data_IF_992514401222
#
_entry.id   IF_992514401222
#
_cell.length_a   1.000
_cell.length_b   1.000
_cell.length_c   1.000
_cell.angle_alpha   90.00
_cell.angle_beta   90.00
_cell.angle_gamma   90.00
#
_symmetry.space_group_name_H-M   'P 1'
#
loop_
_entity.id
_entity.type
_entity.pdbx_description
1 polymer ?
#
# COMPACT_ATOMS: atom_id res chain seq x y z
N UNK A 1 -25.23 -17.06 3.96
CA UNK A 1 -25.16 -16.39 3.12
C UNK A 1 -23.85 -16.57 2.07
N UNK A 2 -23.62 -16.63 0.72
CA UNK A 2 -22.31 -16.71 0.18
C UNK A 2 -21.81 -15.04 0.51
N UNK A 3 -20.22 -15.60 0.56
CA UNK A 3 -19.32 -14.23 1.06
C UNK A 3 -19.10 -13.46 -0.27
N UNK A 4 -19.09 -14.06 -1.81
CA UNK A 4 -18.59 -13.18 -2.56
C UNK A 4 -19.04 -11.45 -2.72
N UNK A 5 -20.09 -11.18 -2.17
CA UNK A 5 -20.92 -10.14 -2.42
C UNK A 5 -20.04 -8.81 -0.73
N UNK A 6 -19.95 -9.98 0.27
CA UNK A 6 -19.04 -9.48 1.63
C UNK A 6 -17.46 -9.00 1.09
N UNK A 7 -17.21 -10.09 0.81
CA UNK A 7 -15.12 -9.74 -0.01
C UNK A 7 -14.95 -8.40 -0.52
N UNK A 8 -16.02 -7.97 -2.02
CA UNK A 8 -15.88 -7.51 -2.92
C UNK A 8 -15.89 -6.28 -1.95
N UNK A 9 -17.02 -6.02 -1.14
CA UNK A 9 -17.30 -4.54 -0.14
C UNK A 9 -16.54 -5.05 0.65
N UNK A 10 -15.60 -5.72 1.76
CA UNK A 10 -14.42 -5.58 2.65
C UNK A 10 -13.80 -5.21 1.32
N UNK A 11 -13.09 -5.41 0.60
CA UNK A 11 -11.87 -5.38 -0.25
C UNK A 11 -12.10 -3.81 -0.47
N UNK A 12 -12.84 -3.36 -1.02
CA UNK A 12 -13.34 -2.14 -1.66
C UNK A 12 -12.97 -1.24 -0.24
N UNK A 13 -13.95 -0.93 0.53
CA UNK A 13 -13.20 -0.38 1.69
C UNK A 13 -12.05 -0.36 2.07
N UNK A 14 -11.30 -1.86 2.11
CA UNK A 14 -9.81 -1.47 3.13
C UNK A 14 -8.81 -0.88 1.78
N UNK A 15 -9.25 -0.51 0.74
CA UNK A 15 -8.66 0.23 -0.55
C UNK A 15 -8.60 1.44 -0.52
N UNK A 16 -10.14 1.67 -0.08
CA UNK A 16 -10.01 3.23 0.04
C UNK A 16 -8.85 3.73 1.48
N UNK A 17 -9.44 2.84 2.84
CA UNK A 17 -8.31 2.89 3.97
C UNK A 17 -7.17 3.40 3.85
N UNK A 18 -6.71 2.20 3.43
CA UNK A 18 -5.27 2.41 2.69
C UNK A 18 -4.79 3.31 2.32
N UNK A 19 -5.34 3.93 0.76
CA UNK A 19 -4.80 4.78 -0.04
C UNK A 19 -5.03 6.22 0.65
N UNK A 20 -6.40 6.63 1.26
CA UNK A 20 -6.48 7.64 1.93
C UNK A 20 -5.53 8.45 3.03
N UNK A 21 -4.91 7.24 3.50
CA UNK A 21 -3.66 7.44 4.65
C UNK A 21 -2.47 8.53 3.86
N UNK A 22 -2.34 8.53 2.58
CA UNK A 22 -1.34 9.08 2.05
C UNK A 22 -1.77 10.93 2.33
N UNK A 23 -3.16 11.09 1.84
CA UNK A 23 -3.47 12.63 2.17
C UNK A 23 -3.16 13.32 3.55
N UNK A 24 -2.61 12.73 4.16
CA UNK A 24 -2.29 12.82 6.01
C UNK A 24 -0.92 13.28 5.99
N UNK A 25 0.03 13.18 4.92
CA UNK A 25 1.29 13.33 4.91
C UNK A 25 1.39 14.67 4.38
N UNK A 26 2.15 15.79 5.15
CA UNK A 26 2.38 16.52 4.98
C UNK A 26 3.47 16.68 3.89
N UNK A 27 3.64 18.27 2.94
CA UNK A 27 4.80 18.67 2.76
C UNK A 27 5.75 18.74 3.27
N UNK A 28 7.48 18.80 3.70
CA UNK A 28 7.96 19.39 4.07
C UNK A 28 8.76 20.69 4.25
N UNK A 29 9.09 21.29 5.04
CA UNK A 29 9.14 23.11 5.39
C UNK A 29 10.38 23.35 3.82
N UNK A 30 10.99 22.82 3.60
CA UNK A 30 11.78 23.19 2.12
C UNK A 30 12.22 21.93 1.85
N UNK A 31 12.43 21.55 0.41
CA UNK A 31 12.85 20.25 -0.37
C UNK A 31 14.22 19.80 -0.53
N UNK A 32 14.23 19.65 0.67
CA UNK A 32 15.41 19.11 1.62
C UNK A 32 15.47 17.84 2.27
N UNK A 33 16.49 16.99 2.35
CA UNK A 33 16.70 15.64 3.00
C UNK A 33 16.56 15.87 4.61
N UNK A 34 16.97 16.60 5.17
CA UNK A 34 16.20 16.98 6.58
C UNK A 34 15.14 17.39 7.11
N UNK A 35 14.79 18.24 6.32
CA UNK A 35 13.53 18.88 6.19
C UNK A 35 12.47 17.24 5.79
N UNK A 36 12.95 16.54 5.26
CA UNK A 36 11.95 15.22 4.93
C UNK A 36 11.94 14.24 6.42
N UNK A 37 13.33 14.43 6.27
CA UNK A 37 13.82 13.07 8.21
C UNK A 37 13.12 13.32 8.84
N UNK A 38 13.09 15.18 9.08
CA UNK A 38 11.98 15.76 9.93
C UNK A 38 10.51 15.23 10.19
N UNK A 39 9.87 15.08 9.23
CA UNK A 39 8.77 14.03 8.50
C UNK A 39 8.60 12.19 9.31
N UNK A 40 9.91 11.72 9.87
CA UNK A 40 10.01 10.73 10.22
C UNK A 40 8.70 9.87 10.86
N UNK A 41 7.83 10.35 11.73
CA UNK A 41 7.46 9.79 12.46
C UNK A 41 5.84 9.63 11.87
N UNK A 42 5.71 10.59 10.47
CA UNK A 42 4.08 10.69 9.83
C UNK A 42 4.41 9.30 8.85
N UNK A 43 5.49 9.39 8.43
CA UNK A 43 6.54 8.51 7.39
C UNK A 43 6.05 6.43 7.91
N UNK A 44 6.58 6.26 9.54
CA UNK A 44 7.03 5.49 10.03
C UNK A 44 5.16 5.11 10.22
N UNK A 45 4.54 6.06 11.11
CA UNK A 45 3.34 5.82 10.99
C UNK A 45 2.34 5.23 9.86
N UNK A 46 2.35 6.17 8.62
CA UNK A 46 1.62 5.83 7.62
C UNK A 46 2.16 4.25 7.06
N UNK A 47 3.29 3.71 7.04
CA UNK A 47 3.75 2.62 6.97
C UNK A 47 2.78 1.56 7.65
N UNK A 48 2.84 1.97 8.74
CA UNK A 48 2.48 0.96 10.54
C UNK A 48 0.98 0.60 9.54
N UNK A 49 0.23 1.54 9.65
CA UNK A 49 -0.92 1.86 9.02
C UNK A 49 -1.23 1.45 7.43
N UNK A 50 -0.81 1.22 6.65
CA UNK A 50 -0.22 0.37 5.58
C UNK A 50 -0.39 -0.83 5.44
N UNK A 51 0.73 -1.21 6.60
CA UNK A 51 1.12 -2.57 6.31
C UNK A 51 0.39 -3.18 7.55
N UNK A 52 -0.63 -3.12 8.33
CA UNK A 52 -1.50 -3.66 9.20
C UNK A 52 -2.35 -3.61 8.09
N UNK A 53 -3.35 -2.99 7.31
CA UNK A 53 -4.19 -2.75 6.63
C UNK A 53 -3.88 -4.22 5.57
N UNK A 54 -2.80 -4.09 5.09
CA UNK A 54 -2.33 -5.36 3.90
C UNK A 54 -2.31 -6.48 4.31
N UNK A 55 -2.26 -6.48 6.01
CA UNK A 55 -1.90 -8.13 6.40
C UNK A 55 -3.34 -8.48 6.74
N UNK A 56 -4.44 -7.72 7.16
CA UNK A 56 -5.59 -8.19 7.54
C UNK A 56 -6.02 -8.18 6.30
N UNK A 57 -6.35 -7.79 5.32
CA UNK A 57 -6.72 -8.23 3.67
C UNK A 57 -6.21 -9.46 3.27
N UNK A 58 -4.54 -9.55 3.68
CA UNK A 58 -4.20 -10.44 2.87
C UNK A 58 -4.13 -12.01 3.71
N UNK A 59 -4.77 -11.93 4.99
CA UNK A 59 -5.16 -13.25 6.13
C UNK A 59 -6.95 -13.58 5.75
N UNK A 60 -7.04 -12.21 5.32
CA UNK A 60 -9.01 -12.44 4.79
C UNK A 60 -9.07 -13.14 3.32
N UNK A 61 -8.32 -12.69 2.53
CA UNK A 61 -7.84 -13.35 1.28
C UNK A 61 -7.63 -14.69 1.23
N UNK A 62 -6.56 -14.85 1.72
CA UNK A 62 -6.82 -16.81 2.07
C UNK A 62 -7.68 -17.25 2.81
N UNK A 63 -8.15 -16.25 3.85
CA UNK A 63 -9.62 -17.35 4.53
C UNK A 63 -10.68 -17.47 4.18
N UNK A 64 -10.84 -16.72 2.96
CA UNK A 64 -12.65 -16.57 2.19
C UNK A 64 -12.23 -17.61 1.09
N UNK A 65 -10.84 -18.06 0.77
CA UNK A 65 -10.88 -19.53 -0.54
C UNK A 65 -11.55 -20.15 0.36
N UNK A 66 -11.16 -20.72 1.18
CA UNK A 66 -11.39 -22.24 2.39
C UNK A 66 -13.46 -21.93 2.56
N UNK A 67 -13.74 -20.58 3.71
CA UNK A 67 -14.83 -19.94 3.63
C UNK A 67 -16.15 -19.68 2.70
N UNK A 68 -17.03 -20.36 2.29
CA UNK A 68 -17.74 -19.70 1.10
C UNK A 68 -19.23 -19.19 1.69
N UNK A 69 -19.57 -19.86 2.86
CA UNK A 69 -20.73 -18.97 3.41
C UNK A 69 -20.21 -18.55 5.11
N UNK A 70 -20.72 -17.09 5.28
CA UNK A 70 -21.52 -16.51 6.61
C UNK A 70 -22.32 -16.31 7.45
N UNK A 71 -22.66 -16.06 8.47
CA UNK A 71 -24.11 -15.77 8.96
C UNK A 71 -24.05 -14.00 9.12
N UNK A 72 -24.75 -13.82 9.60
CA UNK A 72 -25.09 -12.57 10.48
C UNK A 72 -24.87 -11.86 11.10
N UNK A 73 -24.09 -12.76 11.95
CA UNK A 73 -23.46 -12.08 13.31
C UNK A 73 -21.86 -11.93 12.71
N UNK A 74 -20.94 -12.90 11.69
CA UNK A 74 -20.11 -12.33 11.13
C UNK A 74 -19.35 -11.66 10.33
N UNK A 75 -20.88 -11.37 9.68
CA UNK A 75 -20.82 -9.79 9.09
C UNK A 75 -20.91 -8.82 9.87
N UNK A 76 -21.47 -8.92 10.90
CA UNK A 76 -22.02 -7.49 12.17
C UNK A 76 -20.40 -7.36 12.81
N UNK A 77 -19.52 -8.38 13.01
CA UNK A 77 -18.37 -8.37 13.76
C UNK A 77 -17.26 -7.80 12.29
N UNK A 78 -17.08 -8.40 11.13
CA UNK A 78 -16.77 -7.52 10.01
C UNK A 78 -16.97 -5.91 9.99
N UNK A 79 -18.18 -5.46 10.52
CA UNK A 79 -18.93 -3.97 10.40
C UNK A 79 -17.97 -3.36 11.54
N UNK A 80 -18.01 -3.84 12.76
CA UNK A 80 -17.07 -3.50 13.69
C UNK A 80 -15.89 -3.25 13.46
N UNK A 81 -15.43 -3.89 12.76
CA UNK A 81 -14.09 -4.14 12.67
C UNK A 81 -13.46 -3.01 11.69
N UNK A 82 -14.22 -3.04 10.33
CA UNK A 82 -14.43 -1.94 9.50
C UNK A 82 -14.26 -0.30 9.97
N UNK A 83 -15.28 -0.36 10.96
CA UNK A 83 -15.60 1.09 11.38
C UNK A 83 -14.34 0.74 12.85
N UNK A 84 -13.48 0.17 13.11
CA UNK A 84 -12.33 0.25 13.70
C UNK A 84 -11.17 0.94 13.03
N UNK A 85 -11.22 -0.06 11.78
CA UNK A 85 -9.85 0.13 10.75
C UNK A 85 -10.10 1.69 10.14
N UNK A 86 -11.32 2.28 9.91
CA UNK A 86 -11.43 3.84 9.44
C UNK A 86 -11.39 4.51 9.96
N UNK A 87 -10.81 4.55 11.94
CA UNK A 87 -10.20 5.64 12.31
C UNK A 87 -9.00 5.65 12.26
N UNK A 88 -8.69 4.83 11.81
CA UNK A 88 -6.69 4.56 11.73
C UNK A 88 -6.27 6.26 11.18
N UNK A 89 -6.46 6.34 9.83
CA UNK A 89 -5.76 7.68 8.92
C UNK A 89 -6.11 9.11 10.21
N UNK A 90 -7.04 8.92 11.10
CA UNK A 90 -7.38 10.61 12.13
C UNK A 90 -6.42 9.84 13.32
N UNK A 91 -6.25 9.14 13.75
CA UNK A 91 -5.59 8.66 14.91
C UNK A 91 -3.69 8.22 14.70
N UNK A 92 -3.43 7.86 13.85
CA UNK A 92 -1.77 7.86 12.88
C UNK A 92 -1.51 9.41 12.96
N UNK A 93 -2.55 10.05 12.13
CA UNK A 93 -1.95 11.67 12.12
C UNK A 93 -1.98 12.36 13.70
N UNK A 94 -2.61 11.99 14.41
CA UNK A 94 -2.39 12.95 16.05
C UNK A 94 -1.52 11.99 17.16
N UNK A 95 -0.55 10.74 16.83
CA UNK A 95 0.24 10.74 17.19
C UNK A 95 1.32 10.98 16.48
N UNK A 96 1.13 10.74 15.06
CA UNK A 96 2.58 11.32 14.39
C UNK A 96 2.96 12.91 14.82
N UNK A 97 1.68 13.51 15.13
CA UNK A 97 2.04 15.29 15.85
C UNK A 97 2.29 14.83 16.90
N UNK A 98 2.15 14.52 17.93
CA UNK A 98 2.23 14.77 19.41
C UNK A 98 2.30 12.87 19.82
N UNK A 99 3.60 12.79 18.96
CA UNK A 99 4.97 11.69 19.94
C UNK A 99 4.96 11.74 21.54
N UNK A 100 5.02 12.65 21.77
CA UNK A 100 5.42 12.97 23.56
C UNK A 100 4.21 12.95 24.23
N UNK A 101 2.77 13.02 23.73
CA UNK A 101 1.46 13.15 24.48
C UNK A 101 1.11 11.98 24.61
N UNK A 102 1.09 11.45 26.09
CA UNK A 102 -0.05 10.26 26.80
C UNK A 102 -1.36 9.98 26.04
N UNK A 103 -2.08 11.09 25.75
CA UNK A 103 -3.63 11.01 25.19
C UNK A 103 -3.56 10.57 23.74
N UNK A 104 -2.60 11.23 23.13
CA UNK A 104 -2.57 10.98 21.49
C UNK A 104 -1.86 9.32 21.50
N UNK A 105 -1.05 8.90 22.28
CA UNK A 105 -0.32 7.44 22.41
C UNK A 105 -2.03 6.89 22.32
N UNK A 106 -2.58 6.87 23.83
CA UNK A 106 -3.07 6.40 24.31
C UNK A 106 -4.37 5.81 23.52
N UNK A 107 -4.79 6.75 22.63
CA UNK A 107 -5.94 6.79 21.81
C UNK A 107 -5.26 5.42 20.26
N UNK A 108 -4.36 6.16 20.08
CA UNK A 108 -3.66 5.23 18.52
C UNK A 108 -3.65 3.92 19.12
N UNK A 109 -2.94 3.45 20.60
CA UNK A 109 -3.02 2.47 21.32
C UNK A 109 -4.50 1.88 21.40
N UNK A 110 -5.72 2.65 21.86
CA UNK A 110 -6.62 1.28 22.41
C UNK A 110 -7.11 1.46 20.35
N UNK A 111 -6.84 2.00 19.37
CA UNK A 111 -7.54 1.32 18.37
C UNK A 111 -6.98 0.45 17.46
N UNK A 112 -5.78 0.54 17.66
CA UNK A 112 -4.55 -1.03 17.43
C UNK A 112 -4.93 -2.13 18.36
N UNK A 113 -5.59 -2.20 19.38
CA UNK A 113 -5.97 -3.20 20.34
C UNK A 113 -7.02 -3.78 20.38
N UNK A 114 -7.77 -2.76 19.54
CA UNK A 114 -9.22 -3.02 19.20
C UNK A 114 -9.46 -3.71 18.03
N UNK A 115 -8.35 -3.16 16.60
CA UNK A 115 -8.26 -3.90 15.72
C UNK A 115 -7.80 -5.32 16.08
N UNK A 116 -6.66 -5.64 16.56
CA UNK A 116 -6.50 -6.40 17.17
C UNK A 116 -7.02 -7.78 17.84
N UNK A 117 -8.15 -7.43 18.62
CA UNK A 117 -9.03 -7.83 19.39
C UNK A 117 -10.01 -8.48 18.11
N UNK A 118 -10.79 -7.30 17.89
CA UNK A 118 -11.96 -7.61 16.38
C UNK A 118 -11.40 -8.72 15.10
N UNK A 119 -9.91 -8.75 15.07
CA UNK A 119 -9.33 -9.48 13.98
C UNK A 119 -9.41 -11.13 14.43
N UNK A 120 -9.09 -11.45 16.35
CA UNK A 120 -9.08 -12.59 16.42
C UNK A 120 -11.10 -13.17 16.66
N UNK A 121 -11.61 -12.08 17.16
CA UNK A 121 -13.33 -12.24 17.40
C UNK A 121 -13.59 -12.86 16.04
N UNK A 122 -13.20 -12.01 14.80
CA UNK A 122 -13.95 -12.36 13.70
C UNK A 122 -13.47 -13.32 13.02
N UNK A 123 -12.26 -14.17 12.97
CA UNK A 123 -11.75 -15.40 12.64
C UNK A 123 -12.60 -16.10 13.53
N UNK A 124 -12.54 -16.10 15.01
CA UNK A 124 -13.43 -17.34 15.84
C UNK A 124 -14.72 -17.11 15.59
N UNK A 125 -15.41 -16.08 14.93
CA UNK A 125 -16.70 -16.35 14.64
C UNK A 125 -16.96 -16.82 13.36
N UNK A 126 -15.93 -17.35 12.44
CA UNK A 126 -16.11 -17.90 11.38
C UNK A 126 -15.67 -19.33 11.63
N UNK A 127 -15.10 -19.70 12.41
CA UNK A 127 -15.34 -20.80 12.65
C UNK A 127 -16.11 -21.35 12.95
N UNK A 128 -17.29 -20.78 14.08
CA UNK A 128 -18.18 -20.82 14.58
C UNK A 128 -19.19 -21.56 13.35
N UNK A 129 -19.30 -19.82 12.38
CA UNK A 129 -20.53 -20.13 11.83
C UNK A 129 -20.38 -21.55 10.44
N UNK A 130 -18.82 -21.95 10.91
CA UNK A 130 -18.62 -22.86 9.97
C UNK A 130 -18.06 -24.19 10.59
N UNK A 131 -18.98 -25.28 11.59
CA UNK A 131 -18.16 -25.98 12.40
C UNK A 131 -17.85 -27.47 11.70
N UNK A 132 -18.23 -27.76 10.48
CA UNK A 132 -18.88 -28.66 9.28
C UNK A 132 -17.21 -28.21 8.41
N UNK A 133 -16.52 -27.15 8.25
CA UNK A 133 -16.15 -27.03 7.13
C UNK A 133 -14.08 -27.79 7.53
N UNK A 134 -14.24 -28.56 7.32
CA UNK A 134 -12.83 -29.70 7.55
C UNK A 134 -11.48 -28.71 7.42
N UNK A 135 -11.83 -28.40 6.08
CA UNK A 135 -10.32 -27.55 5.44
C UNK A 135 -10.02 -26.32 6.77
N UNK A 136 -10.90 -25.55 6.65
CA UNK A 136 -11.00 -24.63 7.89
C UNK A 136 -10.35 -25.13 9.19
N UNK A 137 -10.88 -25.97 9.60
CA UNK A 137 -10.34 -27.09 10.89
C UNK A 137 -9.00 -27.35 10.86
N UNK A 138 -8.19 -27.52 9.77
CA UNK A 138 -6.78 -28.46 10.00
C UNK A 138 -5.98 -26.92 9.65
N UNK A 139 -6.90 -25.71 9.23
CA UNK A 139 -6.23 -24.65 8.81
C UNK A 139 -5.16 -24.00 9.97
N UNK A 140 -4.14 -22.95 9.92
CA UNK A 140 -3.68 -22.39 11.19
C UNK A 140 -4.24 -20.71 11.42
N UNK A 141 -5.32 -20.44 10.99
CA UNK A 141 -5.94 -19.15 11.48
C UNK A 141 -5.85 -18.45 12.68
N UNK A 142 -6.49 -19.83 13.15
CA UNK A 142 -6.57 -19.68 14.96
C UNK A 142 -5.15 -20.62 15.36
N UNK A 143 -4.66 -19.48 15.71
CA UNK A 143 -3.19 -19.76 16.53
C UNK A 143 -2.80 -19.29 17.75
N UNK A 144 -1.92 -19.39 18.72
CA UNK A 144 -1.37 -19.07 20.39
C UNK A 144 -0.70 -17.56 19.13
N UNK A 145 -0.27 -17.70 18.35
CA UNK A 145 0.54 -16.54 17.41
C UNK A 145 -0.23 -15.54 17.63
N UNK A 146 -1.60 -15.22 17.45
CA UNK A 146 -2.30 -14.46 17.08
C UNK A 146 -2.28 -13.44 18.00
N UNK A 147 -1.88 -13.86 19.45
CA UNK A 147 -2.23 -13.34 20.82
C UNK A 147 -1.20 -12.63 21.58
N UNK A 148 -0.11 -12.65 20.65
CA UNK A 148 1.70 -12.17 20.73
C UNK A 148 1.45 -10.45 20.39
N UNK A 149 0.98 -9.95 19.08
CA UNK A 149 0.45 -8.54 18.75
C UNK A 149 -0.45 -7.80 20.40
N UNK A 150 -1.57 -8.48 21.00
CA UNK A 150 -1.85 -8.03 22.41
C UNK A 150 -1.01 -7.89 23.46
N UNK A 151 -0.48 -8.99 23.90
CA UNK A 151 0.50 -8.85 24.39
C UNK A 151 1.58 -7.98 24.67
N UNK A 152 2.17 -7.24 22.97
CA UNK A 152 3.20 -6.51 22.75
C UNK A 152 2.01 -5.09 23.00
N UNK A 153 0.92 -4.83 23.01
CA UNK A 153 0.25 -3.85 22.89
C UNK A 153 0.02 -3.45 24.28
N UNK A 154 -0.18 -4.27 25.02
CA UNK A 154 -0.26 -4.38 26.31
C UNK A 154 0.52 -3.45 27.25
N UNK A 155 1.85 -4.27 27.06
CA UNK A 155 3.32 -3.62 27.20
C UNK A 155 3.51 -2.56 26.80
N UNK A 156 3.64 -2.02 26.03
CA UNK A 156 3.19 -0.85 25.07
C UNK A 156 1.97 0.31 26.56
N UNK A 157 1.18 -0.22 26.76
CA UNK A 157 0.47 0.95 27.82
C UNK A 157 1.32 0.48 29.02
N UNK A 158 1.87 0.10 29.29
CA UNK A 158 2.67 0.06 30.44
C UNK A 158 3.97 0.89 30.56
N UNK A 159 4.39 0.86 29.52
CA UNK A 159 5.93 1.21 29.06
C UNK A 159 5.00 2.77 29.06
N UNK A 160 4.46 3.25 28.35
CA UNK A 160 3.88 4.72 28.17
C UNK A 160 3.26 5.36 29.52
N UNK A 161 2.91 4.37 30.29
CA UNK A 161 2.66 5.15 31.76
C UNK A 161 3.60 5.26 32.86
N UNK A 162 4.47 4.35 32.52
CA UNK A 162 5.75 4.04 33.83
C UNK A 162 7.69 4.71 33.39
N UNK A 163 7.19 4.62 31.71
CA UNK A 163 8.70 4.73 31.58
C UNK A 163 9.06 5.85 30.03
N UNK A 164 8.06 5.90 29.66
CA UNK A 164 8.62 6.68 28.37
C UNK A 164 7.40 6.68 27.72
N UNK A 165 6.77 8.18 27.26
CA UNK A 165 5.15 8.23 26.53
C UNK A 165 5.53 7.58 25.23
N UNK A 166 6.17 7.47 24.09
CA UNK A 166 6.07 6.89 22.72
C UNK A 166 6.34 5.26 22.95
N UNK A 167 6.14 4.79 24.44
CA UNK A 167 5.84 3.31 24.12
C UNK A 167 5.11 2.48 23.61
N UNK A 168 3.77 3.10 23.57
CA UNK A 168 2.33 2.54 22.77
C UNK A 168 3.01 2.48 21.65
N UNK A 169 3.24 3.50 20.80
CA UNK A 169 4.27 3.90 19.06
C UNK A 169 5.19 2.72 18.62
N UNK A 170 6.14 2.38 19.99
CA UNK A 170 6.98 1.91 19.47
C UNK A 170 6.90 0.30 19.42
N UNK A 171 5.61 0.04 20.81
CA UNK A 171 5.13 -1.73 20.60
C UNK A 171 4.13 -1.49 19.40
N UNK A 172 3.11 -0.86 19.50
CA UNK A 172 2.70 -0.51 17.97
C UNK A 172 3.14 -1.43 16.62
N UNK A 173 4.60 -0.60 16.27
CA UNK A 173 5.27 -1.12 15.30
C UNK A 173 6.24 -3.03 15.43
N UNK A 174 6.23 -2.78 16.55
CA UNK A 174 6.48 -4.46 16.98
C UNK A 174 5.52 -5.48 16.37
N UNK A 175 4.46 -4.77 17.39
CA UNK A 175 3.24 -5.80 16.77
C UNK A 175 2.85 -6.04 15.54
N UNK A 176 3.12 -5.17 14.90
CA UNK A 176 2.62 -5.27 13.41
C UNK A 176 3.97 -6.48 12.67
N UNK A 177 5.36 -6.06 13.12
CA UNK A 177 6.00 -6.56 12.34
C UNK A 177 5.71 -8.04 12.83
N UNK A 178 5.41 -8.20 14.19
CA UNK A 178 5.50 -9.64 14.27
C UNK A 178 4.07 -10.47 14.10
N UNK A 179 2.96 -9.48 13.91
CA UNK A 179 1.90 -9.92 12.74
C UNK A 179 2.10 -10.64 10.95
N UNK A 180 3.60 -9.71 10.60
CA UNK A 180 3.63 -10.00 9.32
C UNK A 180 4.71 -11.18 9.79
N UNK A 181 5.15 -11.37 10.51
CA UNK A 181 6.48 -12.74 10.66
C UNK A 181 4.99 -14.06 10.69
N UNK A 182 4.70 -13.95 11.86
CA UNK A 182 3.05 -15.09 11.92
C UNK A 182 2.35 -15.53 10.71
N UNK A 183 1.89 -14.17 10.05
CA UNK A 183 1.00 -13.83 8.72
C UNK A 183 1.27 -14.98 7.06
N UNK A 184 2.85 -14.89 7.09
CA UNK A 184 3.96 -15.35 6.37
C UNK A 184 3.71 -17.05 6.89
N UNK A 185 3.63 -17.60 7.71
CA UNK A 185 3.76 -18.82 8.44
C UNK A 185 2.31 -19.56 8.28
N UNK A 186 1.40 -19.43 8.30
CA UNK A 186 -0.01 -19.35 8.02
C UNK A 186 -1.28 -20.18 6.99
N UNK A 187 -0.31 -20.01 5.68
CA UNK A 187 -1.50 -20.48 4.09
C UNK A 187 -0.66 -21.45 3.43
N UNK A 188 -1.32 -21.73 3.15
CA UNK A 188 -1.54 -22.93 1.94
C UNK A 188 -1.59 -21.73 0.43
N UNK A 189 -0.93 -21.86 -0.68
CA UNK A 189 -0.88 -20.44 -1.92
C UNK A 189 -0.73 -20.97 -3.08
N UNK A 190 -2.27 -21.22 -3.01
CA UNK A 190 -2.86 -21.48 -4.76
C UNK A 190 -4.38 -21.06 -4.65
N UNK A 191 -4.66 -20.05 -4.26
CA UNK A 191 -5.91 -19.37 -4.85
C UNK A 191 -5.92 -18.64 -6.04
N UNK A 192 -7.44 -18.75 -6.28
CA UNK A 192 -7.73 -17.87 -7.45
C UNK A 192 -7.25 -16.40 -7.17
N UNK A 193 -6.74 -15.23 -8.26
CA UNK A 193 -6.30 -14.34 -9.18
C UNK A 193 -7.48 -13.31 -8.55
N UNK A 194 -8.89 -13.65 -9.00
CA UNK A 194 -9.79 -12.12 -9.09
C UNK A 194 -9.69 -11.34 -8.13
N UNK A 195 -9.81 -12.10 -6.91
CA UNK A 195 -9.91 -10.93 -5.12
C UNK A 195 -8.71 -10.51 -5.46
N UNK A 196 -7.52 -10.63 -6.22
CA UNK A 196 -5.75 -10.16 -5.67
C UNK A 196 -5.76 -8.94 -6.50
N UNK A 197 -6.46 -9.40 -7.97
CA UNK A 197 -6.96 -8.43 -8.92
C UNK A 197 -7.48 -7.20 -8.64
N UNK A 198 -8.62 -7.28 -8.16
CA UNK A 198 -9.80 -6.82 -7.75
C UNK A 198 -9.30 -5.82 -6.84
N UNK A 199 -8.22 -5.91 -6.00
CA UNK A 199 -8.05 -5.30 -4.62
C UNK A 199 -6.68 -4.18 -5.65
N UNK A 200 -6.02 -4.44 -6.33
CA UNK A 200 -4.97 -3.96 -7.00
C UNK A 200 -5.48 -3.03 -8.06
N UNK A 201 -6.83 -3.32 -8.55
CA UNK A 201 -7.66 -2.45 -9.69
C UNK A 201 -8.45 -1.00 -9.15
N UNK A 202 -8.80 -1.26 -7.58
CA UNK A 202 -9.12 -0.44 -6.58
C UNK A 202 -8.53 0.78 -5.78
N UNK A 203 -7.20 -0.07 -5.62
CA UNK A 203 -6.02 0.55 -4.97
C UNK A 203 -5.48 1.94 -6.07
N UNK A 204 -5.34 1.20 -7.29
CA UNK A 204 -4.67 2.58 -8.52
C UNK A 204 -5.62 3.22 -8.62
N UNK A 205 -7.18 2.51 -8.83
CA UNK A 205 -8.45 3.81 -9.46
C UNK A 205 -7.95 4.59 -8.51
N UNK A 206 -8.01 4.63 -7.04
CA UNK A 206 -8.51 5.56 -5.69
C UNK A 206 -6.69 5.96 -6.06
N UNK A 207 -6.12 6.07 -6.02
CA UNK A 207 -4.83 6.51 -6.25
C UNK A 207 -4.82 7.63 -7.41
N UNK A 208 -5.09 7.07 -8.12
CA UNK A 208 -5.18 8.45 -9.78
C UNK A 208 -6.14 9.08 -9.61
N UNK A 209 -7.64 9.07 -8.30
CA UNK A 209 -8.00 10.11 -8.50
C UNK A 209 -7.48 11.25 -7.16
N UNK A 210 -7.39 10.56 -6.31
CA UNK A 210 -5.88 11.23 -5.22
C UNK A 210 -5.35 12.31 -5.81
N UNK A 211 -4.57 11.69 -6.57
CA UNK A 211 -3.38 12.60 -7.49
C UNK A 211 -3.94 14.12 -7.81
N UNK A 212 -5.74 13.44 -8.86
CA UNK A 212 -6.21 14.74 -9.44
C UNK A 212 -6.80 16.08 -8.76
N UNK A 213 -7.31 15.13 -7.29
CA UNK A 213 -7.83 16.37 -5.99
C UNK A 213 -6.73 16.89 -5.36
N UNK A 214 -5.49 16.67 -5.91
CA UNK A 214 -4.05 17.51 -5.10
C UNK A 214 -3.93 18.57 -5.98
N UNK A 215 -4.92 19.11 -7.28
CA UNK A 215 -4.36 19.81 -8.29
C UNK A 215 -5.23 21.13 -7.24
N UNK A 216 -4.45 22.26 -7.34
CA UNK A 216 -4.48 23.07 -6.65
C UNK A 216 -5.89 24.24 -7.69
N UNK A 217 -6.72 24.81 -6.65
CA UNK A 217 -8.02 25.42 -7.78
C UNK A 217 -7.22 27.08 -8.33
N UNK A 218 -7.46 27.41 -9.33
CA UNK A 218 -6.98 28.90 -10.13
C UNK A 218 -7.47 29.64 -9.32
N UNK A 219 -6.62 30.86 -8.75
CA UNK A 219 -7.16 31.98 -7.88
C UNK A 219 -8.39 32.92 -8.30
N UNK A 220 -8.31 32.93 -9.36
CA UNK A 220 -9.62 33.77 -10.07
C UNK A 220 -9.70 32.74 -11.54
N UNK A 221 -10.99 33.38 -12.23
CA UNK A 221 -11.48 32.84 -13.25
C UNK A 221 -10.60 33.24 -14.78
N UNK A 222 -9.51 33.68 -14.82
CA UNK A 222 -8.93 33.80 -15.58
C UNK A 222 -7.86 33.26 -16.43
N UNK A 223 -7.00 33.12 -18.16
CA UNK A 223 -6.57 32.48 -18.65
C UNK A 223 -5.16 32.26 -18.05
N UNK A 224 -4.59 33.69 -17.32
CA UNK A 224 -3.27 33.80 -17.34
C UNK A 224 -3.31 33.03 -15.40
N UNK A 225 -4.51 33.12 -14.38
CA UNK A 225 -4.09 32.07 -13.53
C UNK A 225 -4.05 30.81 -13.64
N UNK A 226 -4.82 30.18 -15.05
CA UNK A 226 -5.20 28.32 -15.12
C UNK A 226 -3.46 28.41 -15.76
N UNK A 227 -2.85 28.93 -17.06
CA UNK A 227 -1.44 28.82 -16.53
C UNK A 227 -0.39 28.71 -15.47
N UNK A 228 -0.94 29.83 -14.72
CA UNK A 228 0.39 29.66 -13.91
C UNK A 228 0.35 27.80 -13.10
N UNK A 229 -0.77 27.44 -13.07
CA UNK A 229 -0.64 25.92 -12.59
C UNK A 229 -0.55 24.75 -13.61
N UNK A 230 0.10 25.33 -15.01
CA UNK A 230 0.52 24.46 -15.47
C UNK A 230 1.24 23.16 -15.23
N UNK A 231 2.14 23.34 -14.90
CA UNK A 231 3.11 22.32 -14.09
C UNK A 231 2.90 21.24 -13.56
N UNK A 232 1.59 21.41 -12.42
CA UNK A 232 0.89 20.75 -11.93
C UNK A 232 0.49 19.63 -12.80
N UNK A 233 -1.14 20.49 -13.61
CA UNK A 233 -1.28 19.22 -14.47
C UNK A 233 -0.34 18.38 -15.00
N UNK A 234 0.90 19.02 -15.94
CA UNK A 234 1.66 17.97 -16.72
C UNK A 234 2.41 17.12 -15.42
N UNK A 235 2.57 17.15 -14.17
CA UNK A 235 3.31 16.13 -13.45
C UNK A 235 2.24 15.27 -12.85
N UNK A 236 0.95 15.82 -12.72
CA UNK A 236 -0.56 15.07 -12.84
C UNK A 236 -0.39 13.88 -13.96
N UNK A 237 -0.04 14.61 -15.28
CA UNK A 237 -0.33 13.48 -16.72
C UNK A 237 0.45 12.48 -16.29
N UNK A 238 1.81 12.57 -15.95
CA UNK A 238 2.98 11.67 -15.78
C UNK A 238 2.54 11.18 -14.62
N UNK A 239 2.01 11.26 -13.69
CA UNK A 239 1.99 10.75 -12.92
C UNK A 239 0.75 9.36 -12.56
N UNK A 240 -0.29 10.06 -13.41
CA UNK A 240 -1.09 9.18 -13.93
C UNK A 240 -0.87 7.98 -15.19
N UNK A 241 -0.15 8.67 -15.61
CA UNK A 241 0.60 7.85 -17.22
C UNK A 241 1.87 6.58 -15.84
N UNK A 242 1.83 6.69 -14.66
CA UNK A 242 2.84 5.65 -14.31
C UNK A 242 2.04 4.85 -13.66
N UNK A 243 0.95 5.44 -13.12
CA UNK A 243 -0.04 4.20 -12.16
C UNK A 243 -0.72 3.60 -13.32
N UNK A 244 -1.34 4.16 -14.46
CA UNK A 244 -1.63 3.79 -15.52
C UNK A 244 -0.87 2.57 -16.18
N UNK A 245 0.35 2.85 -16.84
CA UNK A 245 1.21 1.92 -16.84
C UNK A 245 1.84 0.75 -16.55
N UNK A 246 1.63 0.89 -14.88
CA UNK A 246 1.66 -0.27 -13.95
C UNK A 246 0.72 -1.36 -13.88
N UNK A 247 -0.68 -0.59 -13.75
CA UNK A 247 -1.68 -1.46 -13.97
C UNK A 247 -1.99 -2.53 -15.29
N UNK A 248 -1.30 -1.46 -16.24
CA UNK A 248 -1.86 -2.15 -17.77
C UNK A 248 -0.88 -2.80 -17.98
N UNK A 249 0.25 -3.03 -17.15
CA UNK A 249 1.36 -4.43 -17.23
C UNK A 249 0.55 -5.51 -16.48
N UNK A 250 0.04 -5.30 -15.10
CA UNK A 250 -0.29 -6.62 -14.70
C UNK A 250 -1.57 -6.73 -14.93
N UNK A 251 -2.28 -6.08 -15.72
CA UNK A 251 -3.95 -6.45 -16.49
C UNK A 251 -3.29 -7.15 -17.39
N UNK A 252 -2.24 -7.14 -18.02
CA UNK A 252 -1.93 -8.23 -19.19
C UNK A 252 -1.21 -9.17 -18.59
N UNK A 253 -0.15 -9.00 -17.35
CA UNK A 253 0.08 -10.32 -17.04
C UNK A 253 -0.72 -11.44 -16.51
N UNK A 254 -1.91 -10.79 -15.74
CA UNK A 254 -2.86 -11.64 -14.83
C UNK A 254 -3.93 -12.45 -15.73
N UNK A 255 -4.17 -11.77 -16.79
CA UNK A 255 -4.81 -12.52 -17.87
C UNK A 255 -4.47 -13.92 -18.40
N UNK A 256 -2.69 -13.82 -17.96
CA UNK A 256 -1.88 -15.31 -18.64
C UNK A 256 -2.04 -16.13 -17.14
N UNK A 257 -1.53 -15.77 -16.37
CA UNK A 257 -1.18 -16.10 -14.78
C UNK A 257 -2.44 -16.91 -14.37
N UNK A 258 -2.32 -18.54 -14.13
CA UNK A 258 -3.57 -19.28 -13.64
C UNK A 258 -3.17 -19.11 -12.18
N UNK A 259 -2.14 -19.01 -11.43
CA UNK A 259 -1.80 -19.33 -9.58
C UNK A 259 -0.85 -18.18 -9.30
N UNK A 260 -1.21 -17.45 -8.39
CA UNK A 260 -0.07 -16.76 -7.34
C UNK A 260 -0.10 -17.84 -6.17
N UNK A 261 1.43 -17.27 -5.45
CA UNK A 261 1.88 -17.36 -4.43
C UNK A 261 1.56 -16.28 -3.54
N UNK A 262 1.92 -16.24 -2.45
CA UNK A 262 2.38 -15.02 -1.14
C UNK A 262 3.45 -14.45 -1.78
N UNK A 263 4.33 -14.98 -2.26
CA UNK A 263 5.49 -14.00 -2.30
C UNK A 263 5.20 -13.55 -3.61
N UNK A 264 4.36 -13.59 -4.57
CA UNK A 264 3.58 -12.54 -5.34
C UNK A 264 3.32 -11.51 -5.40
N UNK A 265 1.97 -12.18 -4.49
CA UNK A 265 1.14 -10.61 -3.44
C UNK A 265 1.71 -10.37 -2.36
N UNK A 266 2.87 -10.44 -2.02
CA UNK A 266 4.32 -9.44 -0.87
C UNK A 266 5.11 -8.68 -1.61
N UNK A 267 5.46 -8.90 -2.65
CA UNK A 267 6.23 -8.29 -4.14
C UNK A 267 5.27 -7.27 -4.64
N UNK A 268 3.81 -7.53 -4.97
CA UNK A 268 2.99 -6.63 -5.15
C UNK A 268 2.56 -5.53 -4.35
N UNK A 269 2.50 -6.01 -3.17
CA UNK A 269 2.52 -5.55 -2.11
C UNK A 269 2.79 -3.79 -1.51
N UNK A 270 4.60 -4.28 -1.79
CA UNK A 270 5.45 -3.35 -1.44
C UNK A 270 5.64 -2.55 -2.73
N UNK A 271 4.88 -2.80 -4.26
CA UNK A 271 4.39 -2.00 -5.15
C UNK A 271 3.51 -0.63 -5.16
N UNK A 272 2.62 -1.59 -4.54
CA UNK A 272 1.08 -1.05 -4.00
C UNK A 272 1.58 0.10 -2.92
N UNK A 273 2.39 0.03 -1.67
CA UNK A 273 3.14 1.05 -1.02
C UNK A 273 3.63 1.85 -1.64
N UNK A 274 4.28 1.50 -2.89
CA UNK A 274 5.02 2.99 -3.62
C UNK A 274 4.27 3.84 -4.25
N UNK A 275 3.42 2.96 -5.21
CA UNK A 275 2.27 3.68 -5.51
C UNK A 275 1.56 4.79 -5.11
N UNK A 276 1.32 4.33 -3.63
CA UNK A 276 0.26 4.47 -2.76
C UNK A 276 0.88 6.43 -2.28
N UNK A 277 2.67 6.54 -2.75
CA UNK A 277 3.15 8.09 -2.13
C UNK A 277 3.57 8.38 -3.53
N UNK A 278 2.76 8.56 -4.95
CA UNK A 278 2.96 8.94 -5.89
C UNK A 278 1.94 9.71 -6.00
N UNK A 279 1.15 10.21 -5.33
CA UNK A 279 0.54 11.57 -4.76
C UNK A 279 0.81 12.50 -4.29
N UNK A 280 1.50 12.01 -2.97
CA UNK A 280 2.71 12.73 -2.32
C UNK A 280 3.42 13.40 -3.00
N UNK A 281 4.31 12.71 -3.78
CA UNK A 281 5.43 13.25 -4.84
C UNK A 281 4.99 14.04 -5.86
N UNK A 282 3.74 14.32 -6.52
CA UNK A 282 3.52 14.64 -7.47
C UNK A 282 3.34 16.19 -6.98
N UNK A 283 2.87 16.44 -6.11
CA UNK A 283 2.68 18.03 -5.40
C UNK A 283 4.41 18.14 -4.90
N UNK A 284 4.72 17.32 -4.24
CA UNK A 284 6.32 17.86 -3.73
C UNK A 284 7.04 18.35 -4.89
N UNK A 285 7.12 17.88 -6.32
CA UNK A 285 7.81 18.05 -7.54
C UNK A 285 7.10 19.38 -8.00
N UNK A 286 5.86 19.71 -8.14
CA UNK A 286 4.87 20.32 -9.28
C UNK A 286 5.21 21.80 -7.94
N UNK A 287 4.93 22.04 -6.49
CA UNK A 287 5.68 22.91 -5.93
C UNK A 287 6.61 23.27 -5.93
N UNK A 288 8.32 22.73 -6.19
CA UNK A 288 9.75 22.80 -6.45
C UNK A 288 10.51 22.39 -7.33
N UNK A 289 9.99 23.20 -8.61
CA UNK A 289 10.52 22.40 -10.21
C UNK A 289 12.12 23.05 -9.70
N UNK A 290 12.27 23.84 -9.52
CA UNK A 290 13.56 24.16 -9.66
C UNK A 290 14.45 23.52 -8.42
N UNK A 291 13.67 22.69 -7.51
CA UNK A 291 14.91 21.66 -6.98
C UNK A 291 15.31 20.18 -7.35
N UNK A 292 15.98 19.72 -7.43
CA UNK A 292 16.51 18.41 -7.64
C UNK A 292 16.11 17.18 -6.67
N UNK A 293 15.84 17.65 -5.32
CA UNK A 293 15.75 16.48 -4.42
C UNK A 293 14.02 15.87 -4.44
N UNK A 294 13.15 17.31 -4.77
CA UNK A 294 11.85 16.14 -4.93
C UNK A 294 11.61 15.54 -6.44
N UNK A 295 12.37 16.33 -7.22
CA UNK A 295 12.36 15.09 -8.78
C UNK A 295 12.95 14.04 -8.62
N UNK A 296 13.79 14.12 -7.81
CA UNK A 296 15.00 12.98 -7.41
C UNK A 296 14.13 11.64 -6.99
N UNK A 297 13.49 12.29 -5.49
CA UNK A 297 12.52 11.11 -4.77
C UNK A 297 11.19 10.42 -6.08
N UNK A 298 10.83 11.40 -6.55
CA UNK A 298 9.64 11.11 -7.87
C UNK A 298 10.12 9.72 -8.47
N UNK A 299 12.30 10.64 -8.97
CA UNK A 299 12.08 9.42 -10.03
C UNK A 299 12.56 8.27 -9.23
N UNK A 300 13.04 8.34 -7.98
CA UNK A 300 13.42 7.07 -7.55
C UNK A 300 12.37 6.22 -6.84
N UNK A 301 11.19 6.68 -7.03
CA UNK A 301 10.12 5.88 -6.40
C UNK A 301 9.55 4.98 -7.55
N UNK A 302 9.55 5.72 -8.52
CA UNK A 302 9.30 5.18 -9.50
C UNK A 302 10.43 3.81 -10.10
N UNK A 303 11.46 3.83 -9.80
CA UNK A 303 12.46 3.31 -10.43
C UNK A 303 12.29 2.00 -9.10
N UNK A 304 11.96 2.38 -7.94
CA UNK A 304 11.70 1.13 -6.92
C UNK A 304 10.54 0.26 -7.23
N UNK A 305 9.57 1.33 -8.14
CA UNK A 305 8.32 0.30 -8.85
C UNK A 305 8.75 -0.73 -9.65
N UNK A 306 9.25 -0.02 -10.72
CA UNK A 306 9.58 -0.83 -11.70
C UNK A 306 10.82 -2.40 -11.61
N UNK A 307 11.70 -1.44 -10.52
CA UNK A 307 12.76 -2.62 -9.34
C UNK A 307 11.69 -3.85 -9.15
N UNK A 308 10.65 -3.37 -8.54
CA UNK A 308 9.64 -4.39 -7.70
C UNK A 308 9.00 -5.22 -8.81
N UNK A 309 8.41 -4.60 -10.44
CA UNK A 309 8.35 -5.75 -11.22
C UNK A 309 9.13 -6.70 -11.90
N UNK A 310 10.44 -6.08 -11.99
CA UNK A 310 11.40 -7.00 -12.01
C UNK A 310 11.58 -8.44 -11.41
N UNK A 311 11.83 -8.17 -10.19
CA UNK A 311 11.75 -9.05 -8.93
C UNK A 311 10.17 -9.84 -8.93
N UNK A 312 9.16 -9.53 -9.69
CA UNK A 312 7.89 -10.14 -9.57
C UNK A 312 8.10 -11.03 -10.88
N UNK A 313 8.59 -10.59 -11.93
CA UNK A 313 9.10 -11.70 -12.79
C UNK A 313 9.00 -13.15 -12.43
N UNK A 314 10.15 -13.13 -11.57
CA UNK A 314 10.78 -14.00 -11.26
C UNK A 314 9.72 -15.11 -10.32
N UNK A 315 9.45 -14.32 -9.05
CA UNK A 315 8.53 -14.74 -8.38
C UNK A 315 7.27 -15.39 -9.32
N UNK A 316 6.35 -14.57 -10.48
CA UNK A 316 5.66 -15.14 -11.25
C UNK A 316 5.80 -16.23 -12.05
N UNK A 317 6.84 -16.69 -12.43
CA UNK A 317 7.65 -17.83 -13.62
C UNK A 317 7.61 -18.68 -12.59
N UNK A 318 7.91 -18.59 -11.14
CA UNK A 318 8.26 -19.81 -9.90
C UNK A 318 6.86 -20.37 -9.46
N UNK A 319 6.11 -19.44 -9.60
CA UNK A 319 4.53 -19.60 -9.42
C UNK A 319 3.79 -20.18 -10.11
N UNK A 320 3.89 -20.17 -11.11
CA UNK A 320 3.38 -20.70 -12.27
C UNK A 320 4.43 -21.22 -13.25
N UNK A 321 4.80 -22.11 -13.42
CA UNK A 321 5.95 -23.07 -13.57
C UNK A 321 6.13 -23.84 -15.19
N UNK A 322 4.39 -24.30 -15.09
CA UNK A 322 3.82 -25.33 -16.09
C UNK A 322 3.31 -24.54 -17.27
N UNK A 323 3.16 -22.73 -17.00
CA UNK A 323 2.72 -21.97 -17.98
C UNK A 323 3.56 -21.55 -19.34
N UNK A 324 4.03 -22.10 -20.11
CA UNK A 324 4.61 -21.59 -20.78
C UNK A 324 4.43 -20.21 -21.68
N UNK A 325 3.32 -19.76 -21.55
CA UNK A 325 2.78 -18.30 -22.39
C UNK A 325 3.08 -17.23 -21.48
N UNK A 326 3.30 -17.84 -19.83
CA UNK A 326 3.69 -16.51 -18.73
C UNK A 326 5.48 -16.67 -18.83
N UNK A 327 5.77 -18.08 -18.72
CA UNK A 327 7.61 -17.92 -19.47
C UNK A 327 8.09 -17.19 -20.13
N UNK A 328 6.97 -17.40 -21.38
CA UNK A 328 7.48 -16.50 -23.15
C UNK A 328 7.46 -15.30 -22.42
N UNK A 329 5.93 -14.98 -22.22
CA UNK A 329 5.66 -13.36 -21.89
C UNK A 329 6.95 -12.48 -20.85
N UNK A 330 7.08 -13.46 -20.33
CA UNK A 330 8.26 -12.81 -19.05
C UNK A 330 9.97 -13.12 -19.17
N UNK A 331 10.15 -13.63 -20.06
CA UNK A 331 11.03 -13.71 -21.07
C UNK A 331 12.05 -12.68 -21.05
N UNK A 332 11.79 -12.03 -21.52
CA UNK A 332 12.52 -10.49 -22.08
C UNK A 332 12.57 -9.50 -20.64
N UNK A 333 12.89 -8.58 -20.33
CA UNK A 333 13.19 -8.09 -19.03
C UNK A 333 13.87 -6.77 -19.46
N UNK A 334 14.43 -6.79 -20.67
CA UNK A 334 14.80 -5.25 -21.66
C UNK A 334 13.66 -4.27 -21.73
N UNK A 335 12.61 -4.53 -21.45
CA UNK A 335 12.06 -2.73 -21.73
C UNK A 335 11.88 -2.16 -20.23
N UNK A 336 11.38 -3.33 -19.02
CA UNK A 336 11.63 -2.83 -17.84
C UNK A 336 13.56 -2.11 -18.05
N UNK A 337 14.46 -2.79 -17.85
CA UNK A 337 15.94 -2.05 -17.94
C UNK A 337 15.98 -1.05 -18.31
N UNK A 338 15.48 -0.63 -19.75
CA UNK A 338 16.04 0.47 -20.51
C UNK A 338 14.74 1.42 -19.61
N UNK A 339 13.92 1.13 -18.98
CA UNK A 339 13.07 2.42 -17.90
C UNK A 339 13.82 2.58 -16.81
N UNK A 340 14.55 1.52 -16.17
CA UNK A 340 15.48 2.15 -14.93
C UNK A 340 16.64 2.93 -15.57
N UNK A 341 17.07 2.28 -16.83
CA UNK A 341 18.39 3.06 -17.59
C UNK A 341 18.24 4.76 -17.57
N UNK A 342 16.69 4.53 -18.50
CA UNK A 342 16.58 6.11 -18.78
C UNK A 342 15.89 7.22 -17.89
N UNK A 343 15.71 6.35 -16.90
CA UNK A 343 15.35 7.54 -15.53
C UNK A 343 16.47 7.89 -14.80
N UNK A 344 17.51 7.04 -14.73
CA UNK A 344 19.38 7.25 -14.13
C UNK A 344 19.65 8.33 -15.18
N UNK A 345 19.70 8.20 -16.41
CA UNK A 345 19.89 9.33 -16.84
C UNK A 345 19.09 10.22 -17.06
N UNK A 346 17.82 10.74 -16.59
CA UNK A 346 17.13 11.47 -16.13
C UNK A 346 17.70 12.16 -15.05
N UNK A 347 17.85 11.63 -13.99
CA UNK A 347 18.21 11.79 -12.53
C UNK A 347 19.97 12.55 -12.75
N UNK A 348 20.21 11.87 -13.80
CA UNK A 348 21.90 12.82 -13.73
C UNK A 348 21.75 14.15 -14.82
N UNK A 349 20.74 14.31 -15.53
CA UNK A 349 20.30 15.33 -16.33
C UNK A 349 19.88 16.51 -15.52
N UNK A 350 19.03 16.05 -14.74
CA UNK A 350 18.23 16.81 -13.42
C UNK A 350 19.08 17.34 -12.27
N UNK A 351 20.17 16.82 -12.32
CA UNK A 351 21.10 17.07 -10.90
C UNK A 351 21.95 18.40 -11.76
N UNK A 352 22.62 17.96 -12.81
CA UNK A 352 23.72 18.96 -13.57
C UNK A 352 23.15 20.22 -14.25
N UNK A 353 21.88 19.83 -14.96
CA UNK A 353 21.10 20.93 -16.17
C UNK A 353 19.84 21.41 -14.95
N UNK A 354 18.33 20.53 -15.26
CA UNK A 354 17.42 20.99 -15.35
C UNK A 354 16.50 19.90 -14.61
N UNK A 355 16.31 20.09 -13.14
CA UNK A 355 14.83 18.90 -12.03
C UNK A 355 14.31 17.85 -12.89
N UNK A 356 13.86 18.82 -13.50
CA UNK A 356 12.05 18.45 -14.28
C UNK A 356 12.59 17.64 -15.16
N UNK A 357 13.79 17.23 -15.58
CA UNK A 357 14.67 16.22 -16.24
C UNK A 357 14.03 14.74 -15.86
N UNK A 358 13.56 14.89 -14.67
CA UNK A 358 13.87 13.42 -13.97
C UNK A 358 12.02 12.80 -14.37
N UNK A 359 11.28 13.89 -14.27
CA UNK A 359 9.92 13.25 -14.60
C UNK A 359 9.61 13.30 -16.24
N UNK A 360 10.49 14.22 -16.53
CA UNK A 360 10.26 13.92 -18.28
C UNK A 360 10.71 12.06 -18.57
N UNK A 361 12.05 12.04 -17.96
CA UNK A 361 12.86 10.28 -18.23
C UNK A 361 11.73 9.85 -17.47
N UNK A 362 10.97 9.98 -16.78
CA UNK A 362 9.76 8.98 -16.21
C UNK A 362 8.73 8.59 -17.58
N UNK A 363 8.24 9.58 -18.10
CA UNK A 363 7.34 10.02 -19.28
C UNK A 363 8.43 9.19 -20.54
N UNK A 364 9.36 9.35 -20.71
CA UNK A 364 10.26 8.63 -21.94
C UNK A 364 10.46 7.48 -22.04
N UNK A 365 10.35 6.85 -20.55
CA UNK A 365 10.77 5.55 -20.16
C UNK A 365 9.43 4.84 -20.93
N UNK A 366 8.04 5.14 -20.06
CA UNK A 366 6.98 4.48 -20.52
C UNK A 366 6.97 4.42 -21.82
N UNK A 367 7.13 5.70 -22.58
CA UNK A 367 7.05 5.40 -23.73
C UNK A 367 7.51 4.04 -24.96
N UNK A 368 8.57 4.13 -24.37
CA UNK A 368 9.95 4.09 -24.84
C UNK A 368 9.83 2.22 -24.19
N UNK A 369 9.23 1.84 -22.63
CA UNK A 369 8.55 0.12 -23.05
C UNK A 369 7.84 -0.09 -24.03
N UNK A 370 6.49 0.46 -24.16
CA UNK A 370 5.15 0.70 -24.93
C UNK A 370 6.10 0.03 -26.60
N UNK A 371 7.37 1.20 -26.69
CA UNK A 371 7.68 0.78 -28.41
C UNK A 371 8.50 -0.90 -28.06
N UNK A 372 8.97 -1.13 -27.08
CA UNK A 372 9.83 -2.13 -26.56
C UNK A 372 9.06 -3.89 -26.83
N UNK A 373 7.97 -3.48 -26.39
CA UNK A 373 7.24 -4.54 -26.37
C UNK A 373 6.15 -4.84 -26.63
#
# INVERSE_FOLDING_TARGET
>A
MNTNRFEKFFDAVLAIIITVLVLKLTQPTSPTLGAVLALNARFITYAICFLVIFIIWYDNHNLFQIVKEIDHKVLSIYAVQIFAISLLPYFATWVALHINSVAAETMYGIVFLAIDILYIISINAIYRANPYNTELGQSNFISVYSYIPIAIMILGFVLTYTVYVPGIYICVLLSVICWLIFSRLKSPDNGSTDRFEAFIDAIIAIIITIIVLEIPMVANGSWDAFFEIKLEFIVYAVSFMVCFNFWNYNNHLFSIVNKVNARVIWIIGVALFLLSLIPYLTVFVSFNPDSFFPSFLYGLDFVLIVFTSLINTKALKDSDPANIALQVALEDNKPLLAMVILVFIGMIIGYLVYPLAVVIACLVSIITMWILT
#
